data_IF_903880941729
#
_entry.id   IF_903880941729
#
_cell.length_a   1.000
_cell.length_b   1.000
_cell.length_c   1.000
_cell.angle_alpha   90.00
_cell.angle_beta   90.00
_cell.angle_gamma   90.00
#
_symmetry.space_group_name_H-M   'P 1'
#
loop_
_entity.id
_entity.type
_entity.pdbx_description
1 polymer ?
#
# COMPACT_ATOMS: atom_id res chain seq x y z
N UNK A 1 -4.30 -28.32 66.85
CA UNK A 1 -3.89 -26.14 67.13
C UNK A 1 -3.19 -25.75 66.30
N UNK A 2 -3.90 -24.69 65.71
CA UNK A 2 -3.95 -23.75 65.02
C UNK A 2 -3.38 -23.79 63.52
N UNK A 3 -4.54 -23.12 62.85
CA UNK A 3 -5.06 -22.06 62.53
C UNK A 3 -4.53 -21.07 61.29
N UNK A 4 -4.89 -20.72 60.39
CA UNK A 4 -5.12 -19.68 59.31
C UNK A 4 -4.73 -19.30 58.40
N UNK A 5 -4.96 -19.12 57.34
CA UNK A 5 -4.75 -18.62 55.93
C UNK A 5 -3.58 -17.28 55.73
N UNK A 6 -3.60 -16.49 54.70
CA UNK A 6 -4.36 -16.49 53.64
C UNK A 6 -3.95 -16.08 52.45
N UNK A 7 -4.58 -16.32 50.84
CA UNK A 7 -4.56 -15.51 50.04
C UNK A 7 -3.85 -14.49 49.12
N UNK A 8 -3.31 -14.60 48.12
CA UNK A 8 -3.26 -13.70 47.11
C UNK A 8 -3.34 -14.03 45.40
N UNK A 9 -4.48 -13.40 45.06
CA UNK A 9 -5.32 -13.54 44.16
C UNK A 9 -4.17 -12.70 42.92
N UNK A 10 -4.36 -13.46 41.87
CA UNK A 10 -3.59 -12.69 40.78
C UNK A 10 -4.89 -13.22 39.90
N UNK A 11 -5.15 -12.08 39.73
CA UNK A 11 -6.35 -11.20 38.24
C UNK A 11 -5.97 -11.40 36.72
N UNK A 12 -5.77 -13.19 36.09
CA UNK A 12 -5.43 -13.17 34.98
C UNK A 12 -6.32 -12.44 34.41
N UNK A 13 -6.07 -11.07 33.81
CA UNK A 13 -6.67 -10.15 32.49
C UNK A 13 -6.50 -10.48 31.09
N UNK A 14 -7.28 -11.59 30.52
CA UNK A 14 -7.20 -12.17 29.27
C UNK A 14 -7.45 -10.81 28.55
N UNK A 15 -6.02 -10.37 28.10
CA UNK A 15 -5.51 -9.66 26.93
C UNK A 15 -6.51 -10.67 25.51
N UNK A 16 -7.95 -10.04 25.36
CA UNK A 16 -8.14 -10.35 24.39
C UNK A 16 -7.44 -9.80 23.07
N UNK A 17 -6.40 -10.51 22.71
CA UNK A 17 -5.73 -9.93 21.39
C UNK A 17 -6.68 -10.60 20.20
N UNK A 18 -7.24 -9.31 19.80
CA UNK A 18 -8.07 -9.06 18.69
C UNK A 18 -7.00 -8.92 17.90
N UNK A 19 -6.42 -9.49 16.38
CA UNK A 19 -5.32 -8.80 15.40
C UNK A 19 -6.14 -7.84 15.36
N UNK A 20 -5.21 -6.45 15.92
CA UNK A 20 -5.73 -5.20 14.95
C UNK A 20 -4.93 -5.43 13.38
N UNK A 21 -5.74 -5.74 12.97
CA UNK A 21 -5.87 -5.91 11.37
C UNK A 21 -5.46 -4.11 11.36
N UNK A 22 -4.16 -4.35 10.83
CA UNK A 22 -3.47 -2.52 10.90
C UNK A 22 -4.19 -1.99 9.91
N UNK A 23 -4.79 -0.87 9.83
CA UNK A 23 -5.22 -0.22 8.71
C UNK A 23 -3.75 0.41 7.93
N UNK A 24 -3.96 0.21 6.79
CA UNK A 24 -2.80 0.10 5.78
C UNK A 24 -2.56 2.07 6.03
N UNK A 25 -1.63 2.18 6.42
CA UNK A 25 -1.27 3.53 6.41
C UNK A 25 -1.65 4.35 4.92
N UNK A 26 -1.59 5.48 5.02
CA UNK A 26 -2.20 6.30 3.82
C UNK A 26 -0.77 7.18 3.25
N UNK A 27 -1.20 7.17 2.00
CA UNK A 27 0.04 7.64 1.32
C UNK A 27 1.19 8.53 2.12
N UNK A 28 0.32 9.75 2.73
CA UNK A 28 0.97 10.72 3.37
C UNK A 28 1.64 10.34 4.61
N UNK A 29 0.81 9.25 5.62
CA UNK A 29 1.97 8.77 6.48
C UNK A 29 3.01 8.23 5.93
N UNK A 30 3.07 6.62 5.39
CA UNK A 30 4.24 6.26 3.98
C UNK A 30 5.30 7.49 3.91
N UNK A 31 4.78 8.53 3.10
CA UNK A 31 5.57 9.97 3.30
C UNK A 31 6.31 10.48 4.06
N UNK A 32 5.96 10.52 5.49
CA UNK A 32 6.09 11.09 7.09
C UNK A 32 7.10 10.40 7.34
N UNK A 33 7.33 9.23 7.37
CA UNK A 33 8.13 7.95 7.96
C UNK A 33 8.44 6.86 6.65
N UNK A 34 8.90 7.27 5.77
CA UNK A 34 9.53 6.20 4.64
C UNK A 34 10.39 5.23 5.32
N UNK A 35 11.33 5.57 6.10
CA UNK A 35 12.19 4.57 6.60
C UNK A 35 11.64 3.32 7.21
N UNK A 36 10.68 3.68 8.07
CA UNK A 36 10.36 2.36 9.01
C UNK A 36 9.20 1.69 8.21
N UNK A 37 8.37 2.39 6.82
CA UNK A 37 6.93 2.02 6.38
C UNK A 37 7.73 1.02 5.17
N UNK A 38 9.18 1.17 4.65
CA UNK A 38 9.43 0.68 3.74
C UNK A 38 9.94 -0.59 3.91
N UNK A 39 10.86 -0.77 5.07
CA UNK A 39 11.31 -2.36 4.87
C UNK A 39 9.87 -3.11 5.37
N UNK A 40 9.38 -2.94 5.75
CA UNK A 40 8.23 -3.32 6.33
C UNK A 40 7.46 -4.16 5.06
N UNK A 41 6.99 -3.03 3.97
CA UNK A 41 6.32 -3.24 2.85
C UNK A 41 7.19 -4.13 1.94
N UNK A 42 8.25 -4.34 1.96
CA UNK A 42 9.14 -5.17 1.19
C UNK A 42 9.09 -6.27 1.72
N UNK A 43 8.46 -6.82 2.65
CA UNK A 43 9.12 -7.75 3.47
C UNK A 43 7.59 -8.60 3.47
N UNK A 44 6.82 -8.17 3.92
CA UNK A 44 5.40 -8.21 4.40
C UNK A 44 4.28 -8.26 3.10
N UNK A 45 4.56 -7.57 1.95
CA UNK A 45 3.71 -7.85 1.00
C UNK A 45 3.79 -8.41 -0.12
N UNK A 46 3.01 -8.77 -0.88
CA UNK A 46 3.21 -9.16 -2.19
C UNK A 46 3.55 -8.44 -3.20
N UNK A 47 4.84 -8.58 -4.11
CA UNK A 47 5.45 -7.53 -5.31
C UNK A 47 4.88 -6.56 -6.25
N UNK A 48 3.55 -7.55 -6.27
CA UNK A 48 2.90 -6.67 -6.64
C UNK A 48 2.04 -5.18 -6.08
N UNK A 49 1.97 -5.29 -5.00
CA UNK A 49 1.23 -4.35 -4.10
C UNK A 49 2.53 -3.38 -3.92
N UNK A 50 3.30 -3.94 -3.50
CA UNK A 50 4.55 -2.95 -3.51
C UNK A 50 4.76 -2.10 -4.40
N UNK A 51 4.75 -2.97 -5.75
CA UNK A 51 4.80 -2.19 -7.24
C UNK A 51 3.38 -1.12 -7.48
N UNK A 52 2.11 -1.39 -7.08
CA UNK A 52 1.34 -0.38 -7.20
C UNK A 52 1.29 0.86 -6.27
N UNK A 53 1.89 0.43 -4.98
CA UNK A 53 2.08 1.71 -4.01
C UNK A 53 2.76 2.51 -4.61
N UNK A 54 4.32 1.62 -5.21
CA UNK A 54 5.16 2.82 -5.71
C UNK A 54 4.87 3.62 -6.93
N UNK A 55 4.00 2.78 -7.89
CA UNK A 55 3.27 3.60 -8.95
C UNK A 55 2.14 4.68 -8.09
N UNK A 56 1.53 4.05 -7.24
CA UNK A 56 0.69 5.34 -6.74
C UNK A 56 1.07 6.41 -6.02
N UNK A 57 2.35 6.24 -5.67
CA UNK A 57 3.31 7.40 -4.85
C UNK A 57 4.05 8.51 -5.98
N UNK A 58 4.21 7.89 -7.24
CA UNK A 58 4.81 8.66 -8.36
C UNK A 58 3.45 9.60 -8.94
N UNK A 59 2.26 9.16 -9.14
CA UNK A 59 1.14 9.55 -9.49
C UNK A 59 0.73 10.68 -9.00
N UNK A 60 0.48 10.22 -7.33
CA UNK A 60 -0.39 11.11 -6.92
C UNK A 60 0.17 11.92 -5.27
N UNK A 61 1.18 11.96 -5.54
CA UNK A 61 2.46 12.59 -3.96
C UNK A 61 3.43 13.58 -4.86
N UNK A 62 3.26 14.26 -5.94
CA UNK A 62 4.05 14.78 -6.66
C UNK A 62 5.43 14.92 -6.85
N UNK A 63 6.19 16.05 -6.58
CA UNK A 63 7.55 16.04 -6.42
C UNK A 63 8.09 15.03 -4.89
N UNK A 64 7.40 14.96 -3.76
CA UNK A 64 7.68 14.23 -2.92
C UNK A 64 7.64 12.74 -3.38
N UNK A 65 7.18 12.07 -4.17
CA UNK A 65 6.56 10.48 -4.35
C UNK A 65 7.49 10.27 -4.95
N UNK A 66 8.26 10.85 -5.85
CA UNK A 66 9.47 10.50 -6.88
C UNK A 66 10.57 10.15 -5.99
N UNK A 67 10.82 11.51 -4.48
CA UNK A 67 11.83 11.01 -3.90
C UNK A 67 11.83 9.61 -2.95
N UNK A 68 10.68 9.43 -2.69
CA UNK A 68 10.28 8.06 -1.65
C UNK A 68 10.46 6.99 -2.60
N UNK A 69 10.38 7.16 -3.80
CA UNK A 69 10.03 5.86 -4.66
C UNK A 69 11.21 5.83 -5.05
N UNK A 70 12.32 6.33 -5.17
CA UNK A 70 13.92 6.18 -5.09
C UNK A 70 14.46 6.12 -3.79
N UNK A 71 14.31 6.58 -2.84
CA UNK A 71 14.35 5.89 -1.62
C UNK A 71 14.26 4.47 -0.68
N UNK A 72 12.94 3.75 -1.67
CA UNK A 72 12.67 2.40 -1.05
C UNK A 72 12.99 1.84 -2.36
N UNK A 73 13.68 2.03 -3.68
CA UNK A 73 14.27 1.56 -4.51
C UNK A 73 16.47 1.25 -3.75
N UNK A 74 16.49 2.33 -3.39
CA UNK A 74 17.67 2.43 -2.48
C UNK A 74 17.24 1.18 -1.57
N UNK A 75 16.28 1.19 -0.64
CA UNK A 75 16.05 0.63 0.68
C UNK A 75 16.32 -1.01 -0.01
N UNK A 76 15.32 -1.23 -1.44
CA UNK A 76 15.41 -2.64 -1.85
C UNK A 76 16.80 -3.10 -2.41
N UNK A 77 17.28 -2.35 -2.73
CA UNK A 77 18.87 -2.40 -2.86
C UNK A 77 19.85 -3.21 -2.05
N UNK A 78 19.77 -2.47 -0.75
CA UNK A 78 20.86 -2.56 -0.07
C UNK A 78 20.04 -3.85 0.90
N UNK A 79 18.56 -3.83 0.93
CA UNK A 79 18.33 -5.35 1.27
C UNK A 79 18.47 -6.59 0.78
N UNK A 80 18.54 -6.49 -0.61
CA UNK A 80 18.79 -7.43 -1.29
C UNK A 80 20.69 -7.57 -1.88
N UNK A 81 21.24 -6.60 -1.57
CA UNK A 81 22.77 -6.87 -1.84
C UNK A 81 22.45 -6.75 -3.34
N UNK A 82 22.19 -5.65 -4.04
CA UNK A 82 22.02 -5.48 -5.30
C UNK A 82 23.46 -4.31 -5.76
N UNK A 83 23.93 -4.33 -6.74
CA UNK A 83 24.80 -3.29 -7.20
C UNK A 83 24.12 -1.98 -7.76
N UNK A 84 22.94 -2.26 -7.99
CA UNK A 84 21.84 -0.62 -8.79
C UNK A 84 20.63 -1.00 -8.39
N UNK A 85 20.37 0.34 -8.33
CA UNK A 85 19.00 1.01 -7.76
C UNK A 85 17.80 0.35 -8.41
N UNK A 86 18.20 -0.43 -9.86
CA UNK A 86 17.11 -0.13 -10.59
C UNK A 86 17.22 -1.90 -10.65
N UNK A 87 17.95 -2.48 -10.08
CA UNK A 87 18.62 -4.34 -10.06
C UNK A 87 17.61 -4.68 -9.58
N UNK A 88 16.80 -4.44 -8.35
CA UNK A 88 15.19 -5.04 -8.07
C UNK A 88 14.44 -5.22 -9.09
N UNK A 89 13.98 -4.47 -9.51
CA UNK A 89 12.97 -4.66 -10.21
C UNK A 89 13.38 -5.21 -11.85
N UNK A 90 14.80 -5.11 -12.04
CA UNK A 90 15.04 -6.37 -13.12
C UNK A 90 14.77 -7.64 -12.44
N UNK A 91 15.09 -8.06 -11.61
CA UNK A 91 15.11 -9.13 -10.82
C UNK A 91 13.82 -9.60 -11.02
N UNK A 92 12.66 -8.70 -10.51
CA UNK A 92 10.92 -8.96 -10.55
C UNK A 92 11.17 -9.39 -12.22
N UNK A 93 10.79 -8.22 -12.85
CA UNK A 93 11.11 -8.75 -14.62
C UNK A 93 11.31 -9.81 -14.89
N UNK A 94 12.83 -10.09 -14.71
CA UNK A 94 13.06 -11.83 -15.19
C UNK A 94 12.43 -13.00 -14.46
N UNK A 95 12.12 -12.99 -13.02
CA UNK A 95 11.80 -14.07 -12.18
C UNK A 95 9.77 -13.85 -12.22
N UNK A 96 9.24 -13.11 -12.67
CA UNK A 96 7.83 -12.98 -13.04
C UNK A 96 7.71 -13.49 -13.90
N UNK A 97 6.28 -14.44 -13.41
CA UNK A 97 5.30 -15.33 -13.98
C UNK A 97 3.87 -14.52 -14.14
N UNK A 98 3.60 -13.65 -13.09
CA UNK A 98 2.22 -13.21 -13.50
C UNK A 98 2.69 -11.83 -14.19
N UNK A 99 1.89 -11.49 -15.73
CA UNK A 99 1.98 -10.66 -16.07
C UNK A 99 1.52 -9.32 -15.73
N UNK A 100 0.64 -8.75 -14.60
CA UNK A 100 0.53 -7.72 -14.03
C UNK A 100 1.65 -7.26 -12.96
N UNK A 101 2.74 -8.13 -12.44
CA UNK A 101 4.00 -7.68 -12.03
C UNK A 101 4.62 -6.97 -13.02
N UNK A 102 5.13 -8.32 -14.05
CA UNK A 102 5.51 -7.71 -15.34
C UNK A 102 5.12 -5.87 -16.35
N UNK A 103 3.70 -5.93 -15.92
CA UNK A 103 3.08 -4.38 -16.44
C UNK A 103 2.93 -3.66 -15.15
N UNK A 104 3.18 -3.56 -13.80
CA UNK A 104 3.28 -2.79 -13.17
C UNK A 104 5.04 -2.00 -12.74
N UNK A 105 5.81 -3.49 -13.02
CA UNK A 105 7.15 -3.03 -12.98
C UNK A 105 7.63 -1.84 -14.44
N UNK A 106 7.10 -2.62 -15.52
CA UNK A 106 7.55 -1.41 -16.93
C UNK A 106 6.67 0.13 -16.54
N UNK A 107 5.61 0.27 -16.51
CA UNK A 107 4.93 1.20 -16.10
C UNK A 107 5.71 1.98 -14.60
N UNK A 108 6.27 1.40 -13.75
CA UNK A 108 6.93 2.00 -12.50
C UNK A 108 8.36 2.49 -13.64
N UNK A 109 9.22 1.92 -14.17
CA UNK A 109 10.33 2.21 -14.95
C UNK A 109 9.95 3.81 -16.33
N UNK A 110 8.98 3.14 -16.70
CA UNK A 110 8.48 4.81 -17.29
C UNK A 110 8.00 5.61 -16.50
N UNK A 111 7.18 5.68 -15.55
CA UNK A 111 7.41 6.77 -14.58
C UNK A 111 8.03 7.54 -14.02
N UNK A 112 9.04 6.68 -13.66
CA UNK A 112 10.67 7.10 -13.30
C UNK A 112 11.32 7.69 -14.27
N UNK A 113 11.14 7.25 -15.28
CA UNK A 113 11.64 8.58 -16.77
C UNK A 113 10.37 9.87 -16.72
N UNK A 114 9.37 9.76 -16.51
CA UNK A 114 8.43 10.62 -16.77
C UNK A 114 8.61 11.89 -16.06
N UNK A 115 8.46 11.06 -14.59
CA UNK A 115 8.38 12.26 -13.36
C UNK A 115 10.10 12.53 -13.19
N UNK A 116 10.96 12.22 -13.57
CA UNK A 116 11.93 12.32 -13.28
C UNK A 116 12.84 14.02 -12.90
N UNK A 117 12.78 14.61 -12.15
CA UNK A 117 12.44 16.40 -11.22
C UNK A 117 13.43 17.10 -12.44
N UNK A 118 14.50 16.47 -12.53
CA UNK A 118 15.53 17.32 -13.21
C UNK A 118 16.52 16.06 -14.49
N UNK A 119 17.10 17.25 -15.69
CA UNK A 119 17.96 16.21 -16.45
C UNK A 119 18.83 15.10 -15.88
N UNK A 120 19.56 15.45 -14.75
CA UNK A 120 20.79 14.72 -14.62
C UNK A 120 19.82 13.32 -13.67
N UNK A 121 18.95 13.26 -13.02
CA UNK A 121 18.29 12.20 -12.40
C UNK A 121 17.73 11.07 -13.77
N UNK A 122 17.23 11.78 -14.90
CA UNK A 122 17.10 10.89 -15.97
C UNK A 122 17.73 10.13 -16.84
N UNK A 123 19.37 11.22 -16.68
CA UNK A 123 20.38 10.34 -17.43
C UNK A 123 20.71 9.31 -16.66
N UNK A 124 20.93 9.33 -15.54
CA UNK A 124 21.29 8.45 -14.40
C UNK A 124 20.34 7.48 -14.70
N UNK A 125 18.95 7.42 -14.06
CA UNK A 125 17.91 6.16 -14.56
C UNK A 125 18.26 5.74 -15.98
N UNK A 126 18.52 6.59 -17.13
CA UNK A 126 18.71 5.77 -18.54
C UNK A 126 19.95 4.98 -18.57
N UNK A 127 21.00 5.72 -18.05
CA UNK A 127 22.59 5.00 -18.33
C UNK A 127 22.37 3.51 -17.03
N UNK A 128 21.75 3.83 -15.81
CA UNK A 128 21.39 2.50 -15.47
C UNK A 128 20.34 1.27 -15.96
N UNK A 129 19.75 1.71 -17.08
CA UNK A 129 19.27 0.74 -17.61
C UNK A 129 19.26 0.27 -18.48
N UNK A 130 20.14 1.21 -19.54
CA UNK A 130 21.74 0.76 -20.23
C UNK A 130 22.53 -0.18 -19.75
N UNK A 131 23.15 -0.06 -18.84
CA UNK A 131 23.80 -0.85 -17.78
C UNK A 131 23.24 -2.24 -17.86
N UNK A 132 22.24 -2.16 -17.15
CA UNK A 132 21.27 -3.19 -17.03
C UNK A 132 20.52 -4.08 -17.85
N UNK A 133 20.86 -3.63 -19.32
CA UNK A 133 20.34 -4.38 -20.67
C UNK A 133 18.92 -4.07 -20.73
N UNK A 134 17.97 -3.51 -19.82
CA UNK A 134 16.40 -3.48 -20.09
C UNK A 134 16.07 -3.74 -20.94
N UNK A 135 16.53 -3.83 -22.49
CA UNK A 135 15.90 -3.78 -23.75
C UNK A 135 15.57 -5.17 -24.11
N UNK A 136 16.99 -5.73 -23.70
CA UNK A 136 17.36 -7.06 -24.15
C UNK A 136 16.02 -8.00 -23.51
N UNK A 137 15.55 -7.62 -21.95
CA UNK A 137 14.71 -8.28 -21.38
C UNK A 137 13.35 -8.16 -21.36
N UNK A 138 13.37 -6.92 -22.31
CA UNK A 138 11.83 -6.77 -22.74
C UNK A 138 11.73 -7.23 -23.96
N UNK A 139 12.63 -7.54 -25.02
CA UNK A 139 12.42 -8.49 -25.77
C UNK A 139 12.19 -9.55 -25.60
N UNK A 140 13.36 -10.51 -24.58
CA UNK A 140 12.70 -11.76 -23.74
C UNK A 140 11.06 -12.01 -23.11
N UNK A 141 10.78 -10.75 -22.53
CA UNK A 141 9.50 -10.42 -21.85
C UNK A 141 8.36 -10.52 -22.82
N UNK A 142 8.26 -10.39 -24.11
CA UNK A 142 7.96 -10.18 -25.45
C UNK A 142 7.54 -11.40 -25.73
N UNK A 143 8.62 -12.69 -26.08
CA UNK A 143 8.54 -13.47 -26.45
C UNK A 143 7.86 -14.35 -25.42
N UNK A 144 8.35 -14.57 -23.90
CA UNK A 144 8.01 -15.07 -22.55
C UNK A 144 6.44 -14.85 -22.82
N UNK A 145 5.76 -13.26 -23.12
CA UNK A 145 4.31 -13.47 -22.76
C UNK A 145 3.41 -12.84 -23.96
N UNK A 146 4.28 -14.17 -25.13
CA UNK A 146 3.80 -13.35 -26.49
C UNK A 146 1.91 -13.63 -26.48
N UNK A 147 1.31 -14.30 -25.86
CA UNK A 147 -0.04 -14.45 -26.04
C UNK A 147 -0.86 -13.44 -24.95
N UNK A 148 0.00 -12.36 -24.32
CA UNK A 148 -0.76 -11.69 -23.88
C UNK A 148 -0.75 -10.46 -24.51
N UNK A 149 -1.80 -9.73 -25.24
CA UNK A 149 -2.51 -8.61 -25.97
C UNK A 149 -1.63 -6.95 -24.75
N UNK A 150 -2.25 -7.50 -23.58
CA UNK A 150 -2.30 -6.47 -22.42
C UNK A 150 -1.18 -6.33 -21.55
N UNK A 151 0.05 -7.21 -22.54
CA UNK A 151 1.85 -6.49 -22.14
C UNK A 151 1.70 -5.56 -23.45
N UNK A 152 1.58 -5.37 -24.73
CA UNK A 152 2.03 -4.54 -25.84
C UNK A 152 2.16 -3.19 -25.37
N UNK A 153 1.01 -2.70 -24.39
CA UNK A 153 1.45 -1.10 -24.58
C UNK A 153 2.02 -0.87 -23.76
N UNK A 154 2.04 -1.40 -22.33
CA UNK A 154 3.06 -1.15 -21.19
C UNK A 154 4.70 -0.89 -22.06
N UNK A 155 4.70 -2.38 -22.86
CA UNK A 155 6.41 -2.29 -23.35
C UNK A 155 6.16 -0.97 -24.63
N UNK A 156 5.22 -1.05 -25.07
CA UNK A 156 5.93 0.37 -26.34
C UNK A 156 5.45 1.37 -26.02
N UNK A 157 4.63 1.76 -24.88
CA UNK A 157 4.61 3.15 -23.92
C UNK A 157 6.26 3.19 -23.62
N UNK A 158 7.10 2.03 -22.67
CA UNK A 158 8.22 2.06 -21.89
C UNK A 158 9.35 2.62 -23.13
N UNK A 159 9.58 1.67 -24.28
CA UNK A 159 10.28 1.97 -25.52
C UNK A 159 10.20 3.66 -25.84
N UNK A 160 8.68 4.21 -25.99
CA UNK A 160 8.95 5.12 -26.32
C UNK A 160 9.15 6.38 -25.24
N UNK A 161 9.33 6.53 -23.85
CA UNK A 161 9.41 6.98 -23.03
C UNK A 161 11.16 7.05 -23.22
N UNK A 162 11.65 5.97 -23.57
CA UNK A 162 13.13 6.08 -23.92
C UNK A 162 13.58 6.33 -24.68
N UNK A 163 12.81 6.56 -26.13
CA UNK A 163 13.50 7.23 -26.88
C UNK A 163 13.24 8.60 -26.87
N UNK A 164 11.97 8.99 -26.89
CA UNK A 164 11.98 11.13 -26.75
C UNK A 164 13.01 11.50 -25.52
N UNK A 165 13.40 10.64 -24.24
CA UNK A 165 14.20 11.22 -23.47
C UNK A 165 15.60 11.09 -24.51
N UNK A 166 15.93 10.48 -24.85
CA UNK A 166 17.46 10.40 -26.24
C UNK A 166 17.36 11.31 -27.10
N UNK A 167 16.22 11.54 -27.76
CA UNK A 167 15.94 12.91 -28.53
C UNK A 167 16.18 13.87 -27.80
N UNK A 168 15.27 14.36 -26.56
CA UNK A 168 15.95 15.64 -26.13
C UNK A 168 17.10 15.85 -25.53
N UNK A 169 17.98 14.97 -25.13
CA UNK A 169 18.81 14.63 -24.30
C UNK A 169 19.98 15.56 -25.51
N UNK A 170 19.99 15.12 -27.07
CA UNK A 170 20.30 15.29 -27.88
C UNK A 170 20.73 16.66 -28.15
N UNK A 171 19.37 17.30 -28.91
CA UNK A 171 19.18 18.64 -29.03
C UNK A 171 19.28 19.88 -27.82
N UNK A 172 19.20 19.26 -26.54
CA UNK A 172 19.49 20.37 -25.60
C UNK A 172 21.21 19.94 -25.42
N UNK A 173 22.32 19.08 -25.64
CA UNK A 173 23.66 19.38 -25.07
C UNK A 173 23.86 20.13 -26.71
N UNK A 174 23.30 19.90 -28.02
CA UNK A 174 23.81 20.72 -29.10
C UNK A 174 23.36 22.31 -28.58
N UNK A 175 22.36 22.50 -28.20
CA UNK A 175 22.24 23.89 -27.29
C UNK A 175 22.84 24.34 -26.47
N UNK A 176 23.51 23.72 -25.51
CA UNK A 176 24.59 24.02 -24.77
C UNK A 176 25.83 23.94 -25.35
N UNK A 177 26.79 23.14 -25.98
CA UNK A 177 27.80 23.95 -26.92
C UNK A 177 27.59 25.01 -27.84
N UNK A 178 26.50 25.42 -28.58
CA UNK A 178 26.34 26.77 -29.20
C UNK A 178 26.29 27.87 -28.54
N UNK A 179 25.90 27.59 -26.78
CA UNK A 179 25.93 28.73 -26.10
C UNK A 179 27.89 29.07 -25.22
N UNK A 180 28.56 27.73 -25.55
CA UNK A 180 29.60 27.74 -24.88
C UNK A 180 30.79 28.64 -25.99
N UNK A 181 30.62 28.63 -27.06
CA UNK A 181 31.74 29.38 -27.89
C UNK A 181 31.69 30.79 -28.50
N UNK A 182 30.89 31.48 -27.65
CA UNK A 182 30.94 33.38 -27.39
C UNK A 182 31.71 33.76 -26.48
N UNK A 183 32.75 33.02 -25.82
CA UNK A 183 33.76 33.62 -25.19
C UNK A 183 35.32 32.92 -24.39
N UNK A 184 35.82 33.24 -26.37
CA UNK A 184 37.27 33.06 -25.90
C UNK A 184 37.98 33.90 -26.09
N UNK A 185 38.28 35.14 -24.87
CA UNK A 185 39.64 35.36 -24.92
C UNK A 185 40.10 36.60 -25.86
N UNK A 186 39.45 38.22 -25.83
CA UNK A 186 40.96 38.49 -26.20
C UNK A 186 41.06 39.40 -24.87
N UNK A 187 42.25 39.21 -23.92
CA UNK A 187 42.46 40.26 -22.91
C UNK A 187 42.55 41.73 -23.67
N UNK A 188 41.92 42.48 -23.17
CA UNK A 188 41.85 44.13 -23.03
C UNK A 188 41.80 44.66 -21.82
N UNK A 189 42.75 45.15 -20.85
CA UNK A 189 42.91 46.13 -20.43
C UNK A 189 42.33 47.35 -20.03
N UNK A 190 41.61 47.89 -19.22
CA UNK A 190 41.38 48.91 -19.24
C UNK A 190 40.22 49.34 -17.70
N UNK A 191 40.29 50.13 -16.92
CA UNK A 191 40.25 50.37 -15.46
C UNK A 191 38.88 51.04 -15.80
N UNK A 192 38.48 50.89 -14.86
CA UNK A 192 36.79 51.72 -13.91
C UNK A 192 36.31 52.32 -14.72
N UNK A 193 34.53 51.83 -14.11
CA UNK A 193 33.80 52.94 -13.83
C UNK A 193 32.34 52.54 -13.44
N UNK A 194 32.27 53.11 -12.20
CA UNK A 194 31.21 52.94 -10.98
C UNK A 194 29.68 53.44 -11.60
N UNK A 195 29.16 52.58 -11.63
CA UNK A 195 27.35 52.78 -11.84
C UNK A 195 26.51 52.07 -10.87
N UNK A 196 26.02 52.41 -10.14
CA UNK A 196 25.00 51.53 -9.34
C UNK A 196 23.18 51.40 -9.95
N UNK A 197 23.26 50.24 -9.07
CA UNK A 197 21.47 50.42 -8.62
C UNK A 197 20.39 49.72 -9.90
N UNK A 198 20.12 48.83 -9.87
CA UNK A 198 18.15 48.75 -9.23
C UNK A 198 17.55 47.30 -10.02
N UNK A 199 16.81 46.29 -9.44
CA UNK A 199 15.89 45.86 -9.37
C UNK A 199 14.77 46.03 -10.55
N UNK A 200 14.41 44.68 -10.46
CA UNK A 200 13.14 43.88 -9.94
C UNK A 200 12.57 42.91 -10.50
N UNK A 201 12.20 42.09 -9.94
CA UNK A 201 11.19 40.45 -10.04
C UNK A 201 9.40 41.65 -10.90
N UNK A 202 8.90 40.70 -11.93
CA UNK A 202 8.24 40.97 -12.05
C UNK A 202 7.60 39.39 -12.69
N UNK A 203 6.61 38.59 -12.01
CA UNK A 203 5.70 37.85 -11.13
C UNK A 203 4.66 38.57 -12.36
N UNK A 204 3.41 37.35 -12.87
CA UNK A 204 2.26 37.94 -13.07
C UNK A 204 1.54 36.35 -13.88
N UNK A 205 0.82 35.51 -12.45
CA UNK A 205 0.25 34.52 -13.36
C UNK A 205 -1.32 35.07 -13.63
N UNK A 206 -2.12 34.75 -14.22
CA UNK A 206 -3.15 34.99 -14.17
C UNK A 206 -4.20 33.75 -14.99
N UNK A 207 -4.87 33.68 -14.21
CA UNK A 207 -6.23 32.80 -14.46
C UNK A 207 -6.67 31.54 -15.06
N UNK A 208 -6.39 30.39 -13.91
CA UNK A 208 -7.40 29.44 -14.31
C UNK A 208 -7.95 29.52 -12.52
N UNK A 209 -8.83 29.90 -12.29
CA UNK A 209 -9.28 29.91 -10.86
C UNK A 209 -10.70 30.24 -10.50
N UNK A 210 -11.36 29.81 -10.99
CA UNK A 210 -13.25 29.48 -10.91
C UNK A 210 -13.69 28.39 -11.18
N UNK A 211 -13.32 27.26 -11.38
CA UNK A 211 -14.23 25.92 -11.66
C UNK A 211 -13.92 24.98 -10.16
N UNK A 212 -12.61 25.16 -10.06
CA UNK A 212 -12.36 23.89 -8.88
C UNK A 212 -12.52 24.46 -7.30
N UNK A 213 -13.66 25.54 -6.44
CA UNK A 213 -13.70 25.53 -5.52
C UNK A 213 -14.85 24.96 -5.02
N UNK A 214 -15.97 24.99 -5.86
CA UNK A 214 -16.71 24.10 -5.82
C UNK A 214 -17.11 22.56 -5.54
N UNK A 215 -15.54 21.77 -6.03
CA UNK A 215 -15.51 20.52 -5.63
C UNK A 215 -14.66 20.30 -4.83
N UNK A 216 -14.13 21.00 -4.26
CA UNK A 216 -12.73 20.86 -3.00
C UNK A 216 -13.68 21.43 -2.36
N UNK A 217 -14.96 21.75 -1.62
CA UNK A 217 -15.90 22.12 -1.01
C UNK A 217 -16.99 21.22 -0.57
N UNK A 218 -17.33 20.48 -2.25
CA UNK A 218 -17.58 19.60 -1.74
C UNK A 218 -17.46 18.20 -1.51
N UNK A 219 -16.16 18.11 -1.35
CA UNK A 219 -15.78 17.25 -1.16
C UNK A 219 -15.48 17.41 0.50
N UNK A 220 -14.93 18.03 0.88
CA UNK A 220 -14.64 18.27 2.33
C UNK A 220 -16.45 18.44 3.29
N UNK A 221 -17.41 18.54 2.81
CA UNK A 221 -18.78 18.33 3.32
C UNK A 221 -18.98 17.07 3.19
N UNK A 222 -18.65 16.50 2.31
CA UNK A 222 -18.74 14.85 2.16
C UNK A 222 -17.90 14.40 3.10
N UNK A 223 -16.37 14.61 3.57
CA UNK A 223 -15.83 14.05 4.50
C UNK A 223 -16.32 14.28 5.80
N UNK A 224 -16.89 15.57 5.65
CA UNK A 224 -17.70 15.98 7.30
C UNK A 224 -18.84 14.96 7.73
N UNK A 225 -19.51 15.01 6.62
CA UNK A 225 -20.67 13.77 6.53
C UNK A 225 -19.85 12.27 6.98
N UNK A 226 -18.94 11.55 6.41
CA UNK A 226 -18.90 10.46 6.57
C UNK A 226 -18.00 10.65 8.01
N UNK A 227 -17.76 11.33 8.76
CA UNK A 227 -17.08 11.12 9.99
C UNK A 227 -17.92 11.33 10.87
N UNK A 228 -19.24 12.03 11.01
CA UNK A 228 -20.40 12.13 11.31
C UNK A 228 -21.32 10.97 12.31
N UNK A 229 -21.35 10.22 10.77
CA UNK A 229 -21.60 8.61 10.64
C UNK A 229 -21.10 7.79 11.88
N UNK A 230 -22.33 6.49 12.35
CA UNK A 230 -21.25 5.36 12.81
C UNK A 230 -20.77 4.61 12.07
N UNK A 231 -19.58 3.91 12.72
CA UNK A 231 -18.68 3.20 12.22
C UNK A 231 -19.01 1.87 11.09
N UNK A 232 -20.46 1.58 11.76
CA UNK A 232 -20.76 0.41 10.67
C UNK A 232 -21.57 0.82 9.27
N UNK A 233 -22.53 2.24 9.57
CA UNK A 233 -22.95 2.89 8.39
C UNK A 233 -21.65 3.58 7.63
N UNK A 234 -20.43 4.00 8.01
CA UNK A 234 -19.52 4.64 7.29
C UNK A 234 -18.93 3.62 6.32
N UNK A 235 -18.61 1.92 6.90
CA UNK A 235 -18.40 1.13 6.20
C UNK A 235 -18.79 0.52 5.47
N UNK A 236 -20.57 0.72 4.96
CA UNK A 236 -21.15 -0.07 4.12
C UNK A 236 -21.44 1.37 2.88
N UNK A 237 -21.20 2.17 3.03
CA UNK A 237 -21.29 3.63 2.75
C UNK A 237 -19.89 3.22 1.27
N UNK A 238 -18.56 3.52 2.37
CA UNK A 238 -17.15 3.13 2.11
C UNK A 238 -17.19 1.74 1.11
N UNK A 239 -17.75 0.80 1.27
CA UNK A 239 -17.92 -0.26 0.40
C UNK A 239 -19.14 -0.09 -0.91
N UNK A 240 -19.97 0.62 -0.45
CA UNK A 240 -20.79 0.59 -1.84
C UNK A 240 -20.05 1.84 -2.90
N UNK A 241 -19.26 2.95 -2.23
CA UNK A 241 -18.20 4.28 -3.17
C UNK A 241 -17.10 3.36 -4.35
N UNK A 242 -16.45 2.28 -3.57
CA UNK A 242 -15.85 1.59 -4.40
C UNK A 242 -16.21 0.60 -4.71
N UNK A 243 -17.33 0.13 -4.45
CA UNK A 243 -17.92 -0.85 -5.83
C UNK A 243 -18.56 0.01 -7.09
N UNK A 244 -19.39 1.29 -6.66
CA UNK A 244 -19.65 2.04 -7.89
C UNK A 244 -18.29 2.73 -8.60
N UNK A 245 -17.45 2.80 -7.93
CA UNK A 245 -16.01 3.39 -8.63
C UNK A 245 -15.22 2.15 -9.48
N UNK A 246 -15.30 0.80 -9.01
CA UNK A 246 -14.86 0.03 -9.86
C UNK A 246 -15.69 -0.81 -10.99
N UNK A 247 -17.06 -0.95 -10.76
CA UNK A 247 -18.11 -0.41 -12.03
C UNK A 247 -18.19 0.32 -13.21
N UNK A 248 -17.72 2.28 -12.55
CA UNK A 248 -17.50 3.29 -13.68
C UNK A 248 -16.37 2.78 -14.59
N UNK A 249 -15.75 2.48 -13.78
CA UNK A 249 -14.22 1.42 -14.42
C UNK A 249 -14.29 0.61 -15.46
N UNK A 250 -14.65 -0.17 -15.07
CA UNK A 250 -15.00 -1.63 -15.82
C UNK A 250 -16.18 -1.47 -17.04
N UNK A 251 -17.22 -0.55 -17.10
CA UNK A 251 -18.09 -0.16 -17.94
C UNK A 251 -18.47 0.97 -17.93
N UNK A 252 -17.80 1.72 -18.96
CA UNK A 252 -18.01 2.91 -19.27
C UNK A 252 -19.33 3.71 -19.78
N UNK A 253 -20.79 2.91 -18.67
CA UNK A 253 -22.06 3.66 -18.79
C UNK A 253 -22.57 3.38 -18.02
N UNK A 254 -22.74 3.22 -16.43
CA UNK A 254 -23.84 2.78 -15.17
C UNK A 254 -25.12 3.53 -15.24
N UNK A 255 -25.74 2.62 -15.06
CA UNK A 255 -26.97 3.18 -14.58
C UNK A 255 -27.68 2.96 -13.33
N UNK A 256 -27.84 4.06 -13.02
CA UNK A 256 -27.95 4.05 -11.59
C UNK A 256 -29.23 3.25 -10.75
N UNK A 257 -29.88 2.94 -11.37
CA UNK A 257 -31.09 2.14 -11.20
C UNK A 257 -30.55 0.61 -10.58
N UNK A 258 -29.75 0.28 -11.30
CA UNK A 258 -29.19 -1.31 -11.19
C UNK A 258 -28.48 -1.64 -9.93
N UNK A 259 -27.55 -0.35 -9.23
CA UNK A 259 -26.98 -0.07 -8.05
C UNK A 259 -27.85 -0.28 -6.68
N UNK A 260 -29.40 0.73 -6.91
CA UNK A 260 -29.99 0.67 -5.67
C UNK A 260 -31.07 -0.44 -5.55
N UNK A 261 -31.12 -1.42 -6.39
CA UNK A 261 -31.97 -2.68 -6.87
C UNK A 261 -31.24 -4.01 -6.43
N UNK A 262 -29.68 -3.64 -6.26
CA UNK A 262 -28.79 -4.85 -5.32
C UNK A 262 -28.66 -4.22 -4.26
N UNK A 263 -28.83 -3.66 -3.81
CA UNK A 263 -29.18 -2.62 -2.52
C UNK A 263 -30.12 -3.19 -1.77
N UNK A 264 -31.26 -3.11 -2.41
CA UNK A 264 -32.66 -3.12 -1.54
C UNK A 264 -33.03 -4.57 -1.56
N UNK A 265 -32.32 -5.72 -2.87
CA UNK A 265 -32.47 -7.43 -2.57
C UNK A 265 -31.50 -7.57 -1.16
N UNK A 266 -30.52 -7.31 -0.89
CA UNK A 266 -29.73 -7.67 -0.25
C UNK A 266 -29.81 -6.78 1.69
N UNK A 267 -30.52 -5.99 1.45
CA UNK A 267 -30.80 -5.61 2.77
C UNK A 267 -32.38 -6.04 3.22
N UNK A 268 -33.18 -6.54 2.15
CA UNK A 268 -34.48 -7.46 2.66
C UNK A 268 -34.00 -9.22 2.86
N UNK A 269 -33.14 -9.56 2.44
CA UNK A 269 -32.51 -11.10 2.99
C UNK A 269 -31.98 -10.87 4.25
N UNK A 270 -31.33 -10.00 4.95
CA UNK A 270 -30.51 -9.45 5.87
C UNK A 270 -31.64 -9.32 6.94
N UNK A 271 -32.45 -8.77 7.04
CA UNK A 271 -33.99 -8.25 8.04
C UNK A 271 -35.01 -9.53 8.21
N UNK A 272 -35.31 -10.41 6.74
CA UNK A 272 -35.73 -11.33 6.68
C UNK A 272 -35.17 -12.76 7.24
N UNK A 273 -33.99 -12.72 7.70
CA UNK A 273 -33.23 -13.96 7.88
C UNK A 273 -33.19 -13.58 9.53
N UNK A 274 -33.48 -12.19 9.70
CA UNK A 274 -33.40 -12.33 11.25
C UNK A 274 -34.38 -11.96 12.02
N UNK A 275 -35.45 -12.48 11.51
CA UNK A 275 -37.10 -12.94 11.84
C UNK A 275 -37.70 -13.71 11.02
N UNK A 276 -37.46 -15.20 11.62
CA UNK A 276 -38.16 -15.95 11.58
C UNK A 276 -37.47 -17.46 11.49
N UNK A 277 -37.81 -18.24 13.00
CA UNK A 277 -37.69 -19.55 13.34
C UNK A 277 -36.59 -19.90 14.51
N UNK A 278 -37.04 -19.61 15.14
CA UNK A 278 -36.59 -20.19 16.24
C UNK A 278 -36.88 -22.00 16.31
N UNK A 279 -36.38 -23.00 16.41
CA UNK A 279 -36.84 -24.21 16.29
C UNK A 279 -36.74 -24.37 17.84
N UNK A 280 -37.71 -25.39 18.48
CA UNK A 280 -37.97 -25.59 19.76
C UNK A 280 -36.73 -26.40 20.20
N UNK A 281 -36.95 -26.12 21.27
CA UNK A 281 -35.49 -26.62 22.47
C UNK A 281 -35.34 -28.00 22.21
N UNK A 282 -34.93 -28.69 21.96
CA UNK A 282 -34.26 -30.28 22.14
C UNK A 282 -34.58 -30.62 23.54
N UNK A 283 -35.37 -31.81 23.86
CA UNK A 283 -35.18 -32.49 25.49
C UNK A 283 -33.69 -32.59 26.23
N UNK A 284 -33.48 -32.53 27.22
CA UNK A 284 -32.51 -32.50 27.59
C UNK A 284 -31.93 -34.03 27.32
N UNK A 285 -30.55 -33.98 27.28
CA UNK A 285 -29.92 -35.51 26.97
C UNK A 285 -30.20 -36.11 28.51
N UNK A 286 -30.43 -37.74 28.34
CA UNK A 286 -30.50 -38.29 29.91
C UNK A 286 -28.87 -37.99 30.64
N UNK A 287 -28.91 -38.07 31.51
CA UNK A 287 -27.84 -37.82 32.90
C UNK A 287 -26.88 -38.92 32.60
N UNK A 288 -25.39 -38.79 32.16
CA UNK A 288 -24.36 -40.03 32.07
C UNK A 288 -24.39 -40.91 32.90
N UNK A 289 -24.59 -42.20 33.26
CA UNK A 289 -24.35 -43.16 34.33
C UNK A 289 -23.38 -42.49 34.70
N UNK A 290 -23.34 -42.18 36.30
CA UNK A 290 -22.47 -42.13 37.43
C UNK A 290 -21.45 -42.97 37.36
N UNK A 291 -20.22 -42.45 37.31
CA UNK A 291 -19.03 -43.27 37.33
C UNK A 291 -19.07 -44.39 38.48
N UNK A 292 -18.62 -45.51 38.65
CA UNK A 292 -18.53 -46.52 39.74
C UNK A 292 -17.59 -45.42 40.78
N UNK A 293 -18.02 -45.70 42.17
CA UNK A 293 -16.78 -45.29 43.54
C UNK A 293 -15.48 -45.24 42.85
N UNK A 294 -14.13 -44.49 42.99
CA UNK A 294 -13.09 -45.00 42.77
C UNK A 294 -13.04 -45.97 44.25
N UNK A 295 -12.15 -47.04 44.28
CA UNK A 295 -12.28 -48.08 45.16
C UNK A 295 -11.16 -47.79 46.24
N UNK A 296 -10.48 -46.33 46.06
CA UNK A 296 -9.73 -46.15 47.32
C UNK A 296 -10.72 -45.46 48.75
N UNK A 297 -11.95 -45.13 48.85
CA UNK A 297 -13.21 -44.77 49.76
C UNK A 297 -13.37 -45.92 50.35
N UNK A 298 -12.81 -47.21 49.84
CA UNK A 298 -13.57 -48.54 50.69
C UNK A 298 -12.55 -48.78 51.68
N UNK A 299 -11.10 -48.63 51.62
CA UNK A 299 -10.12 -48.76 52.58
C UNK A 299 -10.40 -47.74 53.77
N UNK A 300 -10.84 -46.31 53.85
CA UNK A 300 -10.96 -45.91 54.78
C UNK A 300 -12.03 -45.90 56.12
N UNK A 301 -13.15 -46.56 55.31
CA UNK A 301 -14.51 -46.85 56.44
C UNK A 301 -13.91 -48.45 56.73
N UNK A 302 -13.17 -49.04 56.68
CA UNK A 302 -12.57 -50.46 57.17
C UNK A 302 -11.78 -50.14 58.62
N UNK A 303 -10.73 -48.93 57.99
CA UNK A 303 -9.55 -48.42 59.30
C UNK A 303 -10.68 -47.72 60.68
N UNK A 304 -11.76 -47.15 59.82
CA UNK A 304 -12.30 -46.16 61.38
C UNK A 304 -13.09 -47.07 61.81
N UNK A 305 -13.57 -48.20 61.72
CA UNK A 305 -14.67 -49.56 62.18
C UNK A 305 -13.61 -50.19 63.61
N UNK A 306 -12.15 -50.68 63.37
CA UNK A 306 -11.31 -51.10 63.84
C UNK A 306 -10.55 -50.57 64.85
N UNK A 307 -10.89 -48.95 64.89
CA UNK A 307 -10.39 -48.70 66.01
C UNK A 307 -11.35 -48.23 67.40
N UNK A 308 -12.36 -48.36 66.61
CA UNK A 308 -13.43 -48.02 67.86
C UNK A 308 -14.02 -49.56 68.78
N UNK A 309 -13.02 -50.51 68.47
CA UNK A 309 -13.24 -51.46 69.08
C UNK A 309 -12.20 -52.34 70.15
N UNK A 310 -11.29 -51.39 70.20
CA UNK A 310 -10.22 -51.69 71.04
C UNK A 310 -10.12 -50.48 71.93
N UNK A 311 -11.11 -49.83 72.81
CA UNK A 311 -10.86 -48.92 74.15
C UNK A 311 -12.32 -49.25 74.39
N UNK A 312 -12.62 -50.00 75.45
CA UNK A 312 -13.09 -50.36 76.69
C UNK A 312 -13.65 -51.70 76.72
N UNK A 313 -12.60 -52.21 77.39
CA UNK A 313 -12.74 -53.11 78.77
C UNK A 313 -13.10 -52.25 79.75
#
# INVERSE_FOLDING_TARGET
>A
MVALSPTSSTTCSSVSDSPTYLALPSLEEILEDAQNHFPRFLFDSEPLAVLELLNSLLIRCSERGYSAVLECLWCWQDLSDFSHSLSPLLDELCCANDVQIVIASLRLLERLLQFAPNRVSRARLRNEMEELHFEDIVVKLRERFRSSKELEEPINDWMKALKIISEKSEEEEEEMRKGADADSGTFSDSEDVVGESSRGENRNKQKVGMKTMNAQQEIAEFNKLLVELPENERNEILILLRKLITQMRNKGNVNLNDLLTCSTSSLNENIKNTQQKLPSPPPPPPLPPTPPPPHHLIYLKILVLHQTSKSKI
#
